data_IF_217268116611
#
_entry.id   IF_217268116611
#
_cell.length_a   1.000
_cell.length_b   1.000
_cell.length_c   1.000
_cell.angle_alpha   90.00
_cell.angle_beta   90.00
_cell.angle_gamma   90.00
#
_symmetry.space_group_name_H-M   'P 1'
#
loop_
_entity.id
_entity.type
_entity.pdbx_description
1 polymer ?
#
# COMPACT_ATOMS: atom_id res chain seq x y z
N UNK A 1 -6.11 -0.92 21.70
CA UNK A 1 -6.39 -1.58 20.26
C UNK A 1 -5.25 -2.39 20.37
N UNK A 2 -5.99 -4.46 20.44
CA UNK A 2 -5.06 -4.87 19.89
C UNK A 2 -5.17 -5.94 18.42
N UNK A 3 -4.64 -4.87 17.59
CA UNK A 3 -5.28 -5.75 16.10
C UNK A 3 -3.70 -6.37 15.74
N UNK A 4 -3.95 -7.75 16.10
CA UNK A 4 -2.56 -8.88 15.37
C UNK A 4 -2.84 -8.75 13.32
N UNK A 5 -1.59 -8.40 13.02
CA UNK A 5 -1.39 -8.19 12.06
C UNK A 5 -2.10 -9.38 10.71
N UNK A 6 -2.46 -10.54 11.17
CA UNK A 6 -3.68 -11.13 10.76
C UNK A 6 -4.94 -10.74 10.75
N UNK A 7 -5.28 -10.37 11.75
CA UNK A 7 -6.53 -9.74 12.18
C UNK A 7 -6.68 -8.22 11.16
N UNK A 8 -5.63 -7.49 10.71
CA UNK A 8 -5.61 -6.67 9.67
C UNK A 8 -5.82 -6.98 8.31
N UNK A 9 -5.02 -7.83 8.19
CA UNK A 9 -5.21 -8.08 6.77
C UNK A 9 -6.67 -9.59 6.38
N UNK A 10 -6.80 -9.70 7.19
CA UNK A 10 -8.73 -9.95 7.20
C UNK A 10 -9.74 -9.30 7.03
N UNK A 11 -9.26 -7.92 6.81
CA UNK A 11 -10.10 -6.55 6.80
C UNK A 11 -10.20 -5.87 5.51
N UNK A 12 -8.84 -6.54 4.38
CA UNK A 12 -8.72 -6.23 3.39
C UNK A 12 -10.01 -6.71 2.06
N UNK A 13 -10.63 -5.90 1.85
CA UNK A 13 -11.44 -6.51 0.37
C UNK A 13 -11.57 -5.91 -1.23
N UNK A 14 -12.21 -6.71 -1.55
CA UNK A 14 -12.10 -6.24 -3.44
C UNK A 14 -12.12 -4.43 -3.26
N UNK A 15 -12.99 -3.52 -2.30
CA UNK A 15 -13.22 -2.03 -2.09
C UNK A 15 -11.93 -1.50 -1.60
N UNK A 16 -11.12 -2.35 -0.95
CA UNK A 16 -9.49 -1.98 -0.21
C UNK A 16 -8.37 -1.47 -1.45
N UNK A 17 -8.45 -0.07 -1.04
CA UNK A 17 -7.04 0.21 -2.16
C UNK A 17 -5.83 0.14 -1.05
N UNK A 18 -4.94 -0.71 -1.80
CA UNK A 18 -3.72 -0.90 -1.30
C UNK A 18 -2.70 -0.53 -1.50
N UNK A 19 -2.10 0.69 -0.78
CA UNK A 19 -0.86 1.12 -0.91
C UNK A 19 0.61 0.91 -0.36
N UNK A 20 1.30 0.44 -2.05
CA UNK A 20 2.91 -0.06 -1.59
C UNK A 20 3.81 1.26 -1.09
N UNK A 21 3.99 1.83 -0.06
CA UNK A 21 5.04 2.81 -0.29
C UNK A 21 6.79 2.16 -0.01
N UNK A 22 7.56 2.47 -1.07
CA UNK A 22 9.13 2.03 -0.30
C UNK A 22 9.67 3.38 -0.06
N UNK A 23 10.39 3.30 1.47
CA UNK A 23 10.79 4.79 2.20
C UNK A 23 12.37 4.37 2.22
N UNK A 24 12.97 5.82 1.08
CA UNK A 24 14.43 5.88 1.29
C UNK A 24 14.75 7.46 1.75
N UNK A 25 16.14 8.03 1.82
CA UNK A 25 16.78 8.64 2.43
C UNK A 25 16.29 9.92 2.28
N UNK A 26 16.18 10.18 0.32
CA UNK A 26 15.63 11.67 -0.33
C UNK A 26 14.77 11.49 -0.85
N UNK A 27 14.25 10.05 -1.13
CA UNK A 27 12.92 9.91 -2.40
C UNK A 27 12.40 8.16 -1.68
N UNK A 28 11.14 8.35 -1.99
CA UNK A 28 9.90 7.51 -1.56
C UNK A 28 9.06 7.19 -2.63
N UNK A 29 8.76 6.29 -3.01
CA UNK A 29 7.96 5.85 -4.35
C UNK A 29 6.84 5.07 -3.75
N UNK A 30 5.84 5.65 -3.83
CA UNK A 30 4.10 5.03 -3.51
C UNK A 30 4.14 4.13 -4.78
N UNK A 31 2.98 3.08 -4.95
CA UNK A 31 2.34 1.91 -5.58
C UNK A 31 1.21 2.01 -4.85
N UNK A 32 -0.26 2.03 -5.59
CA UNK A 32 -1.30 1.86 -5.69
C UNK A 32 -2.07 0.37 -6.49
N UNK A 33 -2.28 -0.32 -5.50
CA UNK A 33 -2.88 -2.00 -5.90
C UNK A 33 -4.58 -2.34 -5.30
N UNK A 34 -4.90 -3.23 -6.34
CA UNK A 34 -6.30 -4.04 -5.85
C UNK A 34 -6.04 -4.68 -4.84
N UNK A 35 -7.04 -5.46 -4.03
CA UNK A 35 -6.80 -6.83 -2.90
C UNK A 35 -6.27 -8.01 -4.10
N UNK A 36 -6.20 -8.16 -5.51
CA UNK A 36 -5.55 -9.29 -6.39
C UNK A 36 -4.34 -9.16 -6.62
N UNK A 37 -3.74 -7.50 -6.76
CA UNK A 37 -2.05 -6.96 -6.88
C UNK A 37 -2.50 -6.47 -7.98
N UNK A 38 -3.49 -5.88 -8.59
CA UNK A 38 -3.21 -5.47 -10.13
C UNK A 38 -2.70 -3.75 -9.74
N UNK A 39 -1.65 -3.43 -10.53
CA UNK A 39 -1.33 -1.81 -10.16
C UNK A 39 -2.06 -0.81 -11.08
N UNK A 40 -2.62 0.08 -10.47
CA UNK A 40 -3.37 1.52 -10.61
C UNK A 40 -2.39 2.25 -11.02
N UNK A 41 -2.07 2.74 -12.18
CA UNK A 41 -1.76 3.63 -13.01
C UNK A 41 0.10 3.32 -12.51
N UNK A 42 0.67 4.70 -13.19
CA UNK A 42 2.43 4.86 -13.01
C UNK A 42 2.52 5.14 -10.95
N UNK A 43 3.75 4.89 -10.92
CA UNK A 43 4.43 5.11 -9.49
C UNK A 43 4.39 6.27 -9.47
N UNK A 44 4.29 6.74 -7.93
CA UNK A 44 3.97 8.11 -7.36
C UNK A 44 5.50 8.29 -6.93
N UNK A 45 6.28 9.32 -7.11
CA UNK A 45 7.40 9.34 -6.32
C UNK A 45 7.32 10.41 -5.66
N UNK A 46 7.97 11.11 -4.90
CA UNK A 46 8.38 12.18 -3.96
C UNK A 46 9.11 12.30 -2.85
N UNK A 47 9.65 13.65 -2.05
CA UNK A 47 10.70 13.87 -1.60
C UNK A 47 10.53 13.87 -0.45
N UNK A 48 11.00 13.84 0.70
CA UNK A 48 10.86 14.02 1.69
C UNK A 48 10.81 15.81 2.17
#
# INVERSE_FOLDING_TARGET
MHYTQNQKLTQITSNTLIIGVDIAKNKQVARAFDDRGFEFGKRTSFSN
#
